data_IF_796805266816
#
_entry.id   IF_796805266816
#
_cell.length_a   1.000
_cell.length_b   1.000
_cell.length_c   1.000
_cell.angle_alpha   90.00
_cell.angle_beta   90.00
_cell.angle_gamma   90.00
#
_symmetry.space_group_name_H-M   'P 1'
#
loop_
_entity.id
_entity.type
_entity.pdbx_description
1 polymer ?
#
# COMPACT_ATOMS: atom_id res chain seq x y z
N UNK A 1 18.43 12.57 12.54
CA UNK A 1 18.33 11.89 11.74
C UNK A 1 17.10 10.94 11.27
N UNK A 2 16.43 10.45 11.96
CA UNK A 2 15.27 9.42 11.78
C UNK A 2 14.10 10.12 10.73
N UNK A 3 13.93 11.81 10.37
CA UNK A 3 13.42 12.03 9.42
C UNK A 3 13.74 11.92 8.08
N UNK A 4 15.39 11.97 8.35
CA UNK A 4 16.23 11.65 6.40
C UNK A 4 15.70 10.18 6.14
N UNK A 5 15.70 9.62 6.79
CA UNK A 5 15.61 8.05 6.48
C UNK A 5 13.94 7.68 6.27
N UNK A 6 13.32 8.77 7.39
CA UNK A 6 11.56 8.36 7.32
C UNK A 6 11.80 9.56 5.31
N UNK A 7 12.23 10.00 4.77
CA UNK A 7 12.35 10.96 3.53
C UNK A 7 12.49 10.09 3.01
N UNK A 8 13.81 9.02 2.64
CA UNK A 8 14.71 8.24 2.08
C UNK A 8 13.22 7.55 1.85
N UNK A 9 13.05 6.34 2.88
CA UNK A 9 12.36 5.66 2.68
C UNK A 9 10.91 6.43 2.18
N UNK A 10 10.35 7.05 2.24
CA UNK A 10 8.97 7.22 1.62
C UNK A 10 9.22 7.76 -0.12
N UNK A 11 10.19 8.47 -0.35
CA UNK A 11 10.73 8.77 -1.19
C UNK A 11 10.81 7.61 -1.86
N UNK A 12 11.66 6.66 -1.54
CA UNK A 12 11.39 5.25 -2.68
C UNK A 12 10.66 4.33 -2.56
N UNK A 13 9.42 4.63 -1.96
CA UNK A 13 8.36 4.04 -1.91
C UNK A 13 7.06 4.70 -2.63
N UNK A 14 6.87 5.71 -2.63
CA UNK A 14 6.72 6.90 -3.94
C UNK A 14 6.94 6.84 -4.94
N UNK A 15 7.99 6.55 -5.21
CA UNK A 15 8.77 6.00 -6.43
C UNK A 15 8.32 4.71 -7.15
N UNK A 16 8.46 3.71 -6.16
CA UNK A 16 7.59 2.36 -6.47
C UNK A 16 6.51 2.31 -6.98
N UNK A 17 5.26 3.14 -6.23
CA UNK A 17 4.20 3.05 -6.35
C UNK A 17 3.97 4.01 -7.76
N UNK A 18 4.89 5.05 -7.92
CA UNK A 18 4.31 5.44 -9.47
C UNK A 18 4.97 4.84 -10.13
N UNK A 19 6.30 4.23 -10.42
CA UNK A 19 6.38 3.39 -11.33
C UNK A 19 5.11 1.72 -11.07
N UNK A 20 4.27 1.37 -10.23
CA UNK A 20 3.36 0.93 -10.52
C UNK A 20 2.33 1.35 -11.27
N UNK A 21 2.16 2.34 -10.86
CA UNK A 21 0.87 3.36 -11.46
C UNK A 21 1.45 3.17 -13.27
N UNK A 22 2.66 3.22 -13.71
CA UNK A 22 2.86 3.32 -14.81
C UNK A 22 3.14 1.97 -15.92
N UNK A 23 3.36 1.04 -14.90
CA UNK A 23 3.62 -0.18 -16.03
C UNK A 23 2.51 -1.42 -15.40
N UNK A 24 1.77 -1.06 -14.10
CA UNK A 24 0.01 -2.00 -14.18
C UNK A 24 -0.84 -1.42 -14.64
N UNK A 25 -1.69 -2.06 -15.59
CA UNK A 25 -2.44 -0.84 -16.51
C UNK A 25 -4.13 -1.36 -15.50
N UNK A 26 -4.53 -0.32 -15.52
CA UNK A 26 -5.56 -0.31 -15.08
C UNK A 26 -6.30 -2.07 -15.71
N UNK A 27 -7.36 -3.06 -15.02
CA UNK A 27 -8.16 -4.17 -15.19
C UNK A 27 -9.84 -4.16 -15.11
N UNK A 28 -10.17 -3.82 -16.20
CA UNK A 28 -11.80 -3.56 -16.53
C UNK A 28 -12.53 -2.84 -15.58
N UNK A 29 -11.39 -1.82 -15.32
CA UNK A 29 -11.73 -0.50 -14.56
C UNK A 29 -11.49 -0.54 -12.94
N UNK A 30 -10.77 -1.77 -12.80
CA UNK A 30 -10.26 -1.83 -11.56
C UNK A 30 -8.46 -1.02 -11.56
N UNK A 31 -8.63 -0.62 -10.50
CA UNK A 31 -7.75 0.40 -9.69
C UNK A 31 -6.61 -0.79 -9.70
N UNK A 32 -5.66 -1.44 -10.06
CA UNK A 32 -4.51 -3.13 -10.45
C UNK A 32 -3.57 -2.25 -9.65
N UNK A 33 -3.01 -1.04 -10.42
CA UNK A 33 -1.60 -0.19 -9.56
C UNK A 33 -1.96 -0.06 -7.91
N UNK A 34 -3.03 0.96 -7.56
CA UNK A 34 -2.77 1.09 -6.63
C UNK A 34 -3.09 -0.03 -5.27
N UNK A 35 -4.09 -0.77 -5.56
CA UNK A 35 -4.03 -1.86 -5.08
C UNK A 35 -2.92 -2.83 -4.85
N UNK A 36 -1.93 -3.38 -6.10
CA UNK A 36 -1.21 -3.58 -5.55
C UNK A 36 0.03 -3.42 -4.56
N UNK A 37 -0.22 -1.91 -5.02
CA UNK A 37 1.11 -1.46 -4.11
C UNK A 37 0.48 -1.02 -2.46
N UNK A 38 -0.69 -1.12 -2.40
CA UNK A 38 -1.06 -1.26 -1.13
C UNK A 38 -1.11 -2.53 -0.09
N UNK A 39 -1.28 -3.74 -1.39
CA UNK A 39 -1.15 -5.10 -0.75
C UNK A 39 0.04 -5.39 -0.18
N UNK A 40 1.33 -4.79 -1.00
CA UNK A 40 2.27 -5.00 -0.94
C UNK A 40 3.33 -4.13 0.08
N UNK A 41 2.61 -2.90 0.51
CA UNK A 41 2.83 -2.46 1.68
C UNK A 41 2.45 -2.44 3.06
N UNK A 42 0.91 -3.29 3.00
CA UNK A 42 0.56 -4.10 3.66
C UNK A 42 1.45 -5.46 4.21
N UNK A 43 1.92 -5.81 3.73
CA UNK A 43 2.65 -7.13 3.74
C UNK A 43 3.83 -7.05 4.74
N UNK A 44 4.75 -6.12 3.51
CA UNK A 44 5.98 -5.57 4.32
C UNK A 44 5.77 -5.24 5.50
N UNK A 45 5.31 -4.06 5.86
CA UNK A 45 4.63 -3.41 7.09
C UNK A 45 4.68 -4.99 7.81
N UNK A 46 3.95 -5.53 7.78
CA UNK A 46 3.60 -7.01 8.99
C UNK A 46 4.68 -7.58 8.72
N UNK A 47 5.59 -7.65 8.09
CA UNK A 47 7.03 -8.42 8.32
C UNK A 47 7.78 -7.36 8.96
N UNK A 48 8.06 -6.53 8.97
CA UNK A 48 8.91 -5.21 9.70
C UNK A 48 8.05 -5.12 11.30
N UNK A 49 6.89 -5.50 11.15
CA UNK A 49 6.67 -4.81 12.55
C UNK A 49 7.11 -6.24 13.28
N UNK A 50 6.37 -7.22 12.74
CA UNK A 50 7.26 -9.08 13.15
C UNK A 50 8.59 -9.12 13.61
N UNK A 51 9.54 -8.59 12.64
CA UNK A 51 11.22 -8.72 13.35
C UNK A 51 11.41 -7.98 14.03
N UNK A 52 11.09 -7.30 14.99
CA UNK A 52 11.53 -6.26 15.76
C UNK A 52 12.63 -5.41 15.29
N UNK A 53 12.89 -4.64 14.67
CA UNK A 53 13.49 -3.46 13.84
C UNK A 53 13.92 -2.59 14.96
N UNK A 54 15.37 -1.93 14.79
CA UNK A 54 16.01 -1.15 15.32
C UNK A 54 15.12 0.22 15.11
N UNK A 55 14.74 1.01 15.90
CA UNK A 55 14.33 2.33 15.56
C UNK A 55 14.51 3.06 14.35
N UNK A 56 15.65 2.80 13.90
CA UNK A 56 16.45 3.49 12.53
C UNK A 56 15.62 2.73 11.02
N UNK A 57 15.30 1.86 11.23
CA UNK A 57 14.91 0.59 10.52
C UNK A 57 13.59 0.52 10.75
N UNK A 58 13.10 0.49 11.21
CA UNK A 58 11.65 0.70 11.42
C UNK A 58 11.73 2.19 11.02
N UNK A 59 12.13 3.24 10.45
CA UNK A 59 11.82 4.85 10.00
C UNK A 59 11.85 4.58 9.19
N UNK A 60 12.88 3.48 8.29
CA UNK A 60 13.27 4.20 7.02
C UNK A 60 12.16 2.81 6.07
N UNK A 61 12.23 1.74 6.73
CA UNK A 61 11.52 0.65 6.05
C UNK A 61 9.58 0.38 6.62
N UNK A 62 9.62 0.99 7.19
CA UNK A 62 7.87 0.75 8.04
C UNK A 62 7.68 2.29 7.62
N UNK A 63 7.96 3.10 8.55
CA UNK A 63 7.05 4.74 8.29
C UNK A 63 7.41 5.24 6.97
N UNK A 64 8.91 5.48 6.35
CA UNK A 64 9.09 5.38 4.98
C UNK A 64 8.61 4.88 4.02
N UNK A 65 9.37 3.41 3.99
CA UNK A 65 8.71 2.82 2.51
C UNK A 65 7.51 2.26 2.43
N UNK A 66 7.27 1.68 3.49
CA UNK A 66 5.63 1.23 2.81
C UNK A 66 4.73 2.06 3.36
N UNK A 67 5.07 3.33 4.17
CA UNK A 67 4.22 4.63 3.79
C UNK A 67 3.86 5.46 2.59
N UNK A 68 5.02 5.22 1.93
CA UNK A 68 5.42 6.19 0.77
C UNK A 68 4.60 5.16 -0.58
N UNK A 69 4.95 3.71 -0.26
CA UNK A 69 4.48 3.15 -1.51
C UNK A 69 2.94 2.67 -1.07
N UNK A 70 2.13 2.86 -0.05
CA UNK A 70 0.85 2.82 0.61
C UNK A 70 0.12 3.99 -0.09
N UNK A 71 -1.15 4.15 -0.29
CA UNK A 71 -1.60 5.54 -0.59
C UNK A 71 -3.60 5.26 -0.08
N UNK A 72 -3.87 5.90 0.74
CA UNK A 72 -5.41 5.53 1.15
C UNK A 72 -5.86 6.77 0.45
N UNK A 73 -4.98 7.87 0.04
CA UNK A 73 -6.18 9.28 -0.31
C UNK A 73 -6.13 8.99 -1.69
N UNK A 74 -5.60 8.38 -2.68
CA UNK A 74 -5.41 7.79 -3.74
C UNK A 74 -6.27 7.04 -3.96
N UNK A 75 -6.69 5.42 -3.02
CA UNK A 75 -7.98 4.80 -3.12
C UNK A 75 -8.95 5.21 -2.93
N UNK A 76 -9.11 6.58 -1.84
CA UNK A 76 -10.71 7.10 -1.76
C UNK A 76 -10.98 7.55 -3.05
N UNK A 77 -10.01 8.31 -3.59
CA UNK A 77 -10.47 9.32 -4.80
C UNK A 77 -10.70 8.11 -5.94
N UNK A 78 -10.05 7.43 -6.16
CA UNK A 78 -10.69 6.21 -7.66
C UNK A 78 -11.79 5.44 -6.97
N UNK A 79 -12.38 5.50 -5.74
CA UNK A 79 -13.75 5.02 -5.30
C UNK A 79 -14.74 6.38 -5.50
N UNK A 80 -14.70 6.98 -5.31
CA UNK A 80 -15.05 8.46 -5.56
C UNK A 80 -15.51 8.72 -7.22
N UNK A 81 -14.46 8.79 -8.01
CA UNK A 81 -14.21 8.67 -9.04
C UNK A 81 -15.32 7.55 -9.90
N UNK A 82 -15.18 6.57 -9.45
CA UNK A 82 -16.19 5.45 -9.44
C UNK A 82 -17.46 5.56 -9.46
N UNK A 83 -17.65 6.05 -8.38
CA UNK A 83 -19.12 6.18 -8.11
C UNK A 83 -19.87 7.27 -8.99
N UNK A 84 -19.17 8.57 -9.34
CA UNK A 84 -19.42 9.40 -9.77
C UNK A 84 -20.00 8.69 -11.21
N UNK A 85 -18.90 7.71 -11.77
CA UNK A 85 -19.02 7.66 -13.61
C UNK A 85 -20.29 6.24 -13.24
N UNK A 86 -21.11 6.09 -12.06
CA UNK A 86 -21.76 4.71 -11.80
C UNK A 86 -21.29 3.49 -12.31
N UNK A 87 -20.02 3.26 -11.84
CA UNK A 87 -19.91 2.07 -10.91
C UNK A 87 -19.41 1.43 -9.74
N UNK A 88 -20.96 1.94 -9.18
CA UNK A 88 -20.67 1.62 -7.66
C UNK A 88 -20.81 0.13 -6.83
N UNK A 89 -21.02 -0.79 -8.01
CA UNK A 89 -20.65 -1.93 -7.79
C UNK A 89 -19.41 -2.60 -7.65
N UNK A 90 -18.69 -1.62 -8.50
CA UNK A 90 -16.64 -2.06 -8.49
C UNK A 90 -16.27 -1.48 -7.68
N UNK A 91 -16.60 -0.19 -7.01
CA UNK A 91 -16.35 0.85 -5.91
C UNK A 91 -16.67 0.12 -4.66
N UNK A 92 -17.65 -0.71 -4.79
CA UNK A 92 -17.79 -1.75 -3.46
C UNK A 92 -16.94 -2.75 -3.82
N UNK A 93 -16.60 -3.83 -4.66
CA UNK A 93 -16.17 -4.66 -4.51
C UNK A 93 -14.29 -4.31 -4.02
N UNK A 94 -14.05 -3.22 -5.16
CA UNK A 94 -12.80 -2.26 -4.63
C UNK A 94 -11.99 -2.10 -3.31
N UNK A 95 -13.22 -1.52 -2.60
CA UNK A 95 -13.04 -1.41 -0.79
C UNK A 95 -13.21 -2.73 -0.48
N UNK A 96 -13.81 -3.88 -0.78
CA UNK A 96 -14.22 -5.01 0.15
C UNK A 96 -12.91 -5.83 -0.04
N UNK A 97 -12.36 -5.78 -1.15
CA UNK A 97 -11.54 -6.44 -1.38
C UNK A 97 -9.89 -6.18 -0.77
N UNK A 98 -9.69 -4.99 -1.52
CA UNK A 98 -8.36 -4.29 -0.69
C UNK A 98 -8.53 -4.11 0.99
N UNK A 99 -9.64 -4.29 1.69
CA UNK A 99 -9.61 -4.44 3.14
C UNK A 99 -9.68 -6.00 3.28
N UNK A 100 -9.98 -6.85 3.13
CA UNK A 100 -9.91 -8.01 3.29
C UNK A 100 -8.27 -8.58 2.68
N UNK A 101 -7.71 -8.23 1.66
CA UNK A 101 -6.59 -8.90 1.29
C UNK A 101 -5.23 -8.13 2.39
N UNK A 102 -5.69 -7.17 1.98
CA UNK A 102 -4.73 -5.71 3.07
C UNK A 102 -4.74 -6.54 4.30
N UNK A 103 -5.48 -6.80 4.84
CA UNK A 103 -6.06 -7.09 6.33
C UNK A 103 -5.17 -8.87 6.08
N UNK A 104 -5.37 -9.41 5.62
CA UNK A 104 -5.06 -10.75 5.65
C UNK A 104 -3.13 -10.87 4.90
N UNK A 105 -2.56 -9.96 4.51
CA UNK A 105 -1.14 -9.40 3.66
C UNK A 105 -0.59 -9.20 5.01
N UNK A 106 -1.24 -8.41 5.60
CA UNK A 106 -0.26 -7.73 7.03
C UNK A 106 -0.16 -9.07 8.05
N UNK A 107 -1.41 -9.82 8.03
CA UNK A 107 -1.34 -10.42 9.00
C UNK A 107 -0.51 -11.86 8.80
N UNK A 108 -0.35 -12.42 7.63
CA UNK A 108 0.71 -13.11 6.99
C UNK A 108 2.21 -13.16 7.06
N UNK A 109 2.52 -11.37 7.13
CA UNK A 109 3.56 -10.30 7.11
C UNK A 109 4.38 -11.02 8.02
N UNK A 110 3.27 -10.42 9.24
CA UNK A 110 3.57 -10.79 11.12
C UNK A 110 3.87 -12.08 11.51
N UNK A 111 3.01 -13.26 11.11
CA UNK A 111 3.28 -14.27 11.12
C UNK A 111 4.30 -15.27 10.28
N UNK A 112 5.05 -14.69 9.89
CA UNK A 112 5.83 -15.39 8.87
C UNK A 112 7.72 -14.69 10.00
N UNK A 113 7.13 -14.02 10.58
CA UNK A 113 8.71 -13.42 11.26
C UNK A 113 8.59 -12.98 12.80
N UNK A 114 7.20 -14.25 13.50
CA UNK A 114 7.30 -14.21 14.60
C UNK A 114 7.53 -15.78 15.02
#
# INVERSE_FOLDING_TARGET
MTVLLVALGGGAGASGRYLLARYVPAYKGFPAATFAANVIGCFLLGLFTGAALSTEMAALLATGFCGGLSTYSTFATENVGMVERRQTTLSLIYIVVSLIVGLSAAWVGIQLTN
#
